data_IF_715856502652
#
_entry.id   IF_715856502652
#
_cell.length_a   1.000
_cell.length_b   1.000
_cell.length_c   1.000
_cell.angle_alpha   90.00
_cell.angle_beta   90.00
_cell.angle_gamma   90.00
#
_symmetry.space_group_name_H-M   'P 1'
#
loop_
_entity.id
_entity.type
_entity.pdbx_description
1 polymer ?
#
# COMPACT_ATOMS: atom_id res chain seq x y z
N UNK A 1 -13.28 15.93 -0.88
CA UNK A 1 -13.68 15.24 -1.68
C UNK A 1 -14.05 14.18 -0.70
N UNK A 2 -15.45 13.43 -0.97
CA UNK A 2 -15.79 12.40 0.58
C UNK A 2 -15.51 10.96 0.01
N UNK A 3 -15.21 10.17 1.11
CA UNK A 3 -14.91 8.81 0.38
C UNK A 3 -15.55 8.11 0.33
N UNK A 4 -17.06 8.97 0.00
CA UNK A 4 -18.09 7.86 -0.91
C UNK A 4 -18.20 8.31 -2.18
N UNK A 5 -17.31 9.63 -2.76
CA UNK A 5 -16.74 9.82 -3.93
C UNK A 5 -16.19 8.90 -4.50
N UNK A 6 -14.85 8.57 -3.90
CA UNK A 6 -14.02 7.68 -4.02
C UNK A 6 -14.20 5.68 -4.20
N UNK A 7 -15.01 5.70 -3.46
CA UNK A 7 -15.97 3.97 -3.52
C UNK A 7 -16.82 4.09 -4.88
N UNK A 8 -17.30 5.38 -4.98
CA UNK A 8 -18.31 5.01 -5.94
C UNK A 8 -17.37 5.20 -7.54
N UNK A 9 -16.62 5.60 -7.33
CA UNK A 9 -15.58 6.10 -8.88
C UNK A 9 -14.87 4.56 -9.03
N UNK A 10 -14.20 4.35 -7.75
CA UNK A 10 -13.65 2.87 -7.93
C UNK A 10 -14.53 1.59 -8.67
N UNK A 11 -15.71 1.34 -7.79
CA UNK A 11 -16.60 0.57 -8.40
C UNK A 11 -17.17 0.71 -9.71
N UNK A 12 -17.20 2.22 -10.57
CA UNK A 12 -17.77 2.28 -11.74
C UNK A 12 -17.09 1.82 -12.35
N UNK A 13 -15.74 2.49 -12.40
CA UNK A 13 -14.33 2.35 -13.20
C UNK A 13 -14.38 0.54 -13.13
N UNK A 14 -14.13 -0.67 -12.64
CA UNK A 14 -14.18 -1.64 -12.42
C UNK A 14 -14.89 -2.43 -13.18
N UNK A 15 -16.40 -1.79 -13.03
CA UNK A 15 -17.55 -2.80 -13.54
C UNK A 15 -17.28 -2.50 -15.07
N UNK A 16 -16.59 -2.31 -16.06
CA UNK A 16 -16.58 -2.37 -17.19
C UNK A 16 -15.60 -3.70 -17.68
N UNK A 17 -15.51 -4.10 -16.50
CA UNK A 17 -15.61 -5.36 -16.85
C UNK A 17 -16.10 -6.30 -16.16
N UNK A 18 -16.56 -7.50 -17.21
CA UNK A 18 -17.46 -8.58 -16.60
C UNK A 18 -17.02 -9.06 -15.32
N UNK A 19 -16.02 -10.10 -15.35
CA UNK A 19 -15.08 -10.62 -14.65
C UNK A 19 -15.06 -10.07 -13.20
N UNK A 20 -14.72 -8.76 -13.30
CA UNK A 20 -15.06 -7.87 -12.38
C UNK A 20 -16.18 -7.66 -11.78
N UNK A 21 -17.35 -7.10 -12.31
CA UNK A 21 -18.45 -6.85 -11.93
C UNK A 21 -19.10 -8.63 -11.20
N UNK A 22 -18.93 -9.71 -11.92
CA UNK A 22 -19.36 -10.86 -11.13
C UNK A 22 -19.31 -11.04 -9.73
N UNK A 23 -17.86 -11.17 -9.53
CA UNK A 23 -16.72 -10.64 -8.81
C UNK A 23 -17.57 -10.01 -7.08
N UNK A 24 -17.50 -8.07 -7.70
CA UNK A 24 -18.40 -7.59 -7.14
C UNK A 24 -19.80 -7.99 -6.36
N UNK A 25 -20.54 -8.26 -7.39
CA UNK A 25 -21.93 -8.98 -7.35
C UNK A 25 -22.15 -9.91 -6.61
N UNK A 26 -21.24 -11.29 -5.98
CA UNK A 26 -21.31 -12.30 -5.45
C UNK A 26 -20.76 -11.13 -4.13
N UNK A 27 -19.72 -10.61 -4.00
CA UNK A 27 -19.51 -9.64 -2.82
C UNK A 27 -20.79 -9.39 -2.27
N UNK A 28 -21.63 -8.92 -2.56
CA UNK A 28 -22.97 -8.13 -2.39
C UNK A 28 -23.84 -8.99 -1.55
N UNK A 29 -23.82 -9.90 -2.09
CA UNK A 29 -24.05 -11.29 -1.27
C UNK A 29 -23.80 -11.89 -0.63
N UNK A 30 -22.50 -11.48 0.02
CA UNK A 30 -21.62 -12.07 1.40
C UNK A 30 -22.18 -11.50 2.76
N UNK A 31 -22.46 -12.19 3.82
CA UNK A 31 -22.65 -11.70 5.22
C UNK A 31 -21.41 -12.33 5.73
N UNK A 32 -21.41 -11.71 6.86
CA UNK A 32 -20.43 -11.50 7.96
C UNK A 32 -18.76 -11.01 7.36
N UNK A 33 -19.16 -9.93 6.92
CA UNK A 33 -17.73 -8.74 6.53
C UNK A 33 -16.54 -9.60 5.64
N UNK A 34 -15.47 -9.27 6.21
CA UNK A 34 -13.74 -9.41 5.35
C UNK A 34 -13.51 -10.98 6.49
N UNK A 35 -13.81 -11.40 7.78
CA UNK A 35 -13.60 -12.40 8.67
C UNK A 35 -13.86 -13.63 8.42
N UNK A 36 -15.44 -13.71 7.54
CA UNK A 36 -15.80 -14.75 7.15
C UNK A 36 -15.29 -15.68 5.93
N UNK A 37 -15.13 -16.84 5.93
CA UNK A 37 -14.73 -17.79 5.14
C UNK A 37 -15.14 -17.68 3.75
N UNK A 38 -16.18 -17.63 3.83
CA UNK A 38 -17.07 -17.08 2.32
C UNK A 38 -16.24 -15.65 1.60
N UNK A 39 -15.96 -14.66 2.28
CA UNK A 39 -15.36 -13.09 1.95
C UNK A 39 -14.34 -13.57 1.72
N UNK A 40 -13.21 -14.24 2.47
CA UNK A 40 -12.00 -15.10 2.19
C UNK A 40 -11.88 -16.05 0.97
N UNK A 41 -12.48 -16.31 1.09
CA UNK A 41 -12.45 -17.51 -0.35
C UNK A 41 -12.62 -16.59 -1.72
N UNK A 42 -13.98 -15.96 -2.07
CA UNK A 42 -14.08 -14.42 -2.59
C UNK A 42 -12.86 -13.66 -3.28
N UNK A 43 -12.35 -12.98 -1.74
CA UNK A 43 -10.81 -12.36 -1.91
C UNK A 43 -10.09 -12.60 -2.89
N UNK A 44 -9.66 -13.91 -2.35
CA UNK A 44 -8.42 -15.35 -2.84
C UNK A 44 -8.50 -15.77 -4.15
N UNK A 45 -9.44 -15.77 -4.61
CA UNK A 45 -9.99 -16.30 -5.96
C UNK A 45 -9.73 -15.04 -6.93
N UNK A 46 -9.72 -13.88 -6.46
CA UNK A 46 -9.67 -12.41 -7.00
C UNK A 46 -8.14 -12.64 -8.78
N UNK A 47 -7.54 -13.08 -8.16
CA UNK A 47 -6.29 -13.63 -8.34
C UNK A 47 -6.33 -14.05 -9.93
N UNK A 48 -7.19 -15.66 -9.56
CA UNK A 48 -7.03 -16.58 -10.40
C UNK A 48 -8.10 -16.15 -11.92
N UNK A 49 -8.94 -15.49 -11.26
CA UNK A 49 -10.39 -14.89 -12.10
C UNK A 49 -9.83 -14.14 -12.75
N UNK A 50 -9.18 -13.25 -12.45
CA UNK A 50 -8.39 -11.79 -12.97
C UNK A 50 -7.31 -11.87 -13.84
N UNK A 51 -6.28 -12.47 -13.28
CA UNK A 51 -4.86 -12.83 -14.00
C UNK A 51 -5.01 -12.18 -15.89
N UNK A 52 -5.56 -12.88 -16.15
CA UNK A 52 -5.72 -12.67 -17.68
C UNK A 52 -6.76 -11.90 -17.81
N UNK A 53 -7.11 -10.90 -17.46
CA UNK A 53 -8.55 -9.82 -17.83
C UNK A 53 -7.87 -8.44 -18.23
N UNK A 54 -8.53 -7.88 -18.95
CA UNK A 54 -7.59 -6.68 -19.39
C UNK A 54 -8.25 -5.61 -18.26
N UNK A 55 -7.06 -4.66 -17.99
CA UNK A 55 -7.28 -3.60 -17.12
C UNK A 55 -8.20 -2.51 -18.14
N UNK A 56 -9.24 -1.73 -17.11
CA UNK A 56 -9.66 -0.60 -17.96
C UNK A 56 -8.95 0.29 -18.69
N UNK A 57 -9.43 0.01 -20.05
CA UNK A 57 -8.58 1.29 -20.80
C UNK A 57 -9.14 2.94 -20.73
N UNK A 58 -9.95 3.06 -20.45
CA UNK A 58 -10.64 4.67 -19.88
C UNK A 58 -9.69 5.40 -19.03
N UNK A 59 -9.58 6.59 -19.35
CA UNK A 59 -8.85 7.17 -17.85
C UNK A 59 -9.34 6.82 -16.96
N UNK A 60 -8.34 7.31 -15.86
CA UNK A 60 -8.33 6.94 -14.59
C UNK A 60 -9.59 8.29 -14.00
N UNK A 61 -10.73 7.98 -13.20
CA UNK A 61 -11.47 8.91 -12.71
C UNK A 61 -10.52 9.76 -11.81
N UNK A 62 -10.93 11.25 -11.89
CA UNK A 62 -10.31 12.14 -11.33
C UNK A 62 -10.65 11.47 -9.75
N UNK A 63 -11.33 11.43 -8.71
CA UNK A 63 -11.50 10.66 -7.62
C UNK A 63 -11.08 9.52 -7.15
N UNK A 64 -9.92 8.74 -8.36
CA UNK A 64 -8.84 7.91 -8.02
C UNK A 64 -7.68 8.41 -8.06
N UNK A 65 -7.63 9.53 -8.58
CA UNK A 65 -5.92 10.23 -8.87
C UNK A 65 -4.70 10.11 -7.90
N UNK A 66 -6.16 11.11 -6.65
CA UNK A 66 -4.48 10.70 -5.36
C UNK A 66 -4.14 9.65 -4.78
N UNK A 67 -4.68 8.30 -5.02
CA UNK A 67 -4.35 7.23 -5.22
C UNK A 67 -3.63 5.95 -5.79
N UNK A 68 -4.54 6.21 -6.97
CA UNK A 68 -4.05 5.13 -8.07
C UNK A 68 -2.64 5.31 -8.26
N UNK A 69 -2.12 4.52 -8.93
CA UNK A 69 -0.80 4.40 -9.16
C UNK A 69 -0.61 3.27 -10.59
N UNK A 70 0.31 3.42 -11.52
CA UNK A 70 0.32 2.69 -12.52
C UNK A 70 0.49 1.05 -12.51
N UNK A 71 1.59 1.13 -11.56
CA UNK A 71 1.45 -0.55 -11.13
C UNK A 71 0.64 -1.25 -10.57
N UNK A 72 -0.71 -0.88 -10.20
CA UNK A 72 -1.93 -0.99 -9.42
C UNK A 72 -2.33 -1.79 -10.54
N UNK A 73 -2.80 -3.52 -10.52
CA UNK A 73 -3.08 -4.48 -11.43
C UNK A 73 -5.07 -4.60 -11.30
N UNK A 74 -5.85 -5.27 -11.91
CA UNK A 74 -7.23 -5.23 -11.74
C UNK A 74 -7.68 -6.28 -10.40
N UNK A 75 -6.53 -7.06 -10.26
CA UNK A 75 -6.79 -7.97 -8.93
C UNK A 75 -6.57 -6.23 -7.62
N UNK A 76 -5.67 -5.89 -7.75
CA UNK A 76 -5.76 -4.96 -6.06
C UNK A 76 -6.67 -4.02 -6.59
N UNK A 77 -7.04 -3.29 -7.10
CA UNK A 77 -8.45 -2.62 -7.48
C UNK A 77 -9.36 -3.46 -7.02
N UNK A 78 -9.56 -4.87 -7.66
CA UNK A 78 -10.74 -5.26 -7.29
C UNK A 78 -10.99 -5.77 -5.61
N UNK A 79 -9.69 -6.37 -5.13
CA UNK A 79 -9.72 -6.38 -3.61
C UNK A 79 -10.10 -4.98 -3.12
N UNK A 80 -9.46 -3.78 -3.43
CA UNK A 80 -9.97 -2.75 -2.70
C UNK A 80 -11.23 -2.33 -2.46
N UNK A 81 -12.17 -2.69 -3.87
CA UNK A 81 -13.32 -2.56 -3.73
C UNK A 81 -14.06 -3.38 -3.06
N UNK A 82 -13.39 -4.78 -2.67
CA UNK A 82 -14.28 -5.60 -1.72
C UNK A 82 -14.30 -5.76 -0.80
N UNK A 83 -13.26 -5.19 0.29
CA UNK A 83 -12.69 -4.42 1.24
C UNK A 83 -13.79 -3.17 1.47
N UNK A 84 -13.78 -2.07 0.68
CA UNK A 84 -14.11 -0.38 0.72
C UNK A 84 -15.92 -0.91 1.17
N UNK A 85 -16.32 -2.31 0.41
CA UNK A 85 -17.71 -2.52 0.25
C UNK A 85 -18.09 -2.92 1.60
N UNK A 86 -17.18 -3.88 2.43
CA UNK A 86 -17.68 -5.04 3.23
C UNK A 86 -17.22 -4.16 4.89
N UNK A 87 -16.68 -3.03 4.50
CA UNK A 87 -16.36 -2.10 5.95
C UNK A 87 -16.86 -1.75 6.48
N UNK A 88 -17.78 -0.83 5.77
CA UNK A 88 -18.91 0.29 6.74
C UNK A 88 -20.01 -0.40 7.17
N UNK A 89 -20.05 -1.89 7.20
CA UNK A 89 -20.72 -2.36 8.04
C UNK A 89 -20.08 -3.14 9.59
N UNK A 90 -18.86 -2.67 10.09
CA UNK A 90 -18.02 -2.95 10.89
C UNK A 90 -17.98 -1.70 12.01
N UNK A 91 -17.55 -1.36 13.07
CA UNK A 91 -17.52 -0.57 13.68
C UNK A 91 -15.76 -0.13 13.26
N UNK A 92 -15.20 0.54 13.99
CA UNK A 92 -14.30 1.00 13.60
C UNK A 92 -13.08 0.63 14.30
N UNK A 93 -13.17 -0.16 15.42
CA UNK A 93 -11.63 -0.86 15.65
C UNK A 93 -12.06 -1.82 15.09
N UNK A 94 -13.43 -2.64 14.36
CA UNK A 94 -13.37 -3.75 14.21
C UNK A 94 -12.73 -3.83 12.51
N UNK A 95 -13.14 -2.69 11.93
CA UNK A 95 -12.83 -2.51 10.21
C UNK A 95 -10.93 -2.71 10.43
N UNK A 96 -10.13 -1.87 11.41
CA UNK A 96 -8.69 -2.08 11.19
C UNK A 96 -8.55 -3.49 11.65
N UNK A 97 -9.15 -4.26 12.72
CA UNK A 97 -9.21 -5.57 13.14
C UNK A 97 -8.65 -6.65 11.74
N UNK A 98 -10.11 -6.31 11.25
CA UNK A 98 -10.20 -7.48 10.04
C UNK A 98 -9.40 -6.93 8.74
N UNK A 99 -8.76 -5.88 8.45
CA UNK A 99 -8.07 -5.70 7.46
C UNK A 99 -6.76 -6.42 8.03
N UNK A 100 -6.57 -6.00 9.23
CA UNK A 100 -5.11 -6.85 9.72
C UNK A 100 -4.87 -8.11 9.75
N UNK A 101 -5.78 -8.87 10.32
CA UNK A 101 -6.19 -10.26 10.33
C UNK A 101 -6.43 -11.04 8.87
N UNK A 102 -6.81 -10.56 8.12
CA UNK A 102 -6.64 -10.83 6.68
C UNK A 102 -5.37 -10.58 6.14
N UNK A 103 -5.03 -9.68 6.28
CA UNK A 103 -3.51 -9.12 5.57
C UNK A 103 -2.47 -9.96 6.48
N UNK A 104 -1.97 -10.46 7.50
CA UNK A 104 -1.70 -11.30 8.43
C UNK A 104 -1.74 -13.26 7.69
N UNK A 105 -3.03 -13.58 7.74
CA UNK A 105 -3.28 -14.74 7.09
C UNK A 105 -3.44 -14.94 5.66
N UNK A 106 -3.14 -14.00 4.60
CA UNK A 106 -2.99 -14.00 3.67
C UNK A 106 -2.21 -14.83 2.85
N UNK A 107 -2.17 -14.84 1.57
CA UNK A 107 -0.98 -15.22 0.57
C UNK A 107 0.16 -13.90 0.12
N UNK A 108 1.20 -14.40 -0.36
CA UNK A 108 1.97 -13.07 -0.60
C UNK A 108 1.53 -11.80 -2.17
N UNK A 109 0.24 -12.37 -2.75
CA UNK A 109 -0.28 -11.66 -3.79
C UNK A 109 -1.53 -11.01 -2.77
N UNK A 110 -1.82 -11.34 -1.61
CA UNK A 110 -3.01 -10.71 -1.14
C UNK A 110 -2.60 -9.58 -0.60
N UNK A 111 -1.53 -10.10 0.49
CA UNK A 111 -0.90 -8.61 1.50
C UNK A 111 -0.73 -7.82 0.37
N UNK A 112 0.44 -7.74 -0.05
CA UNK A 112 0.48 -6.62 -1.27
C UNK A 112 -0.63 -5.77 -1.93
N UNK A 113 -1.48 -7.02 -2.52
CA UNK A 113 -2.84 -6.30 -2.52
C UNK A 113 -3.43 -5.51 -1.65
N UNK A 114 -3.47 -5.72 -0.65
CA UNK A 114 -3.83 -4.22 0.80
C UNK A 114 -3.33 -3.67 1.08
N UNK A 115 -1.84 -3.66 1.15
CA UNK A 115 -0.88 -2.58 1.22
C UNK A 115 -0.92 -1.71 0.31
N UNK A 116 -0.95 -1.63 -1.06
CA UNK A 116 -0.44 -0.96 -2.19
C UNK A 116 -2.19 -0.37 -2.06
N UNK A 117 -3.22 -0.66 -1.68
CA UNK A 117 -4.60 -0.03 -1.71
C UNK A 117 -5.55 0.72 -0.66
N UNK A 118 -4.34 0.65 0.34
CA UNK A 118 -5.10 1.17 1.75
C UNK A 118 -5.52 2.73 1.81
N UNK A 119 -5.11 3.13 0.61
CA UNK A 119 -6.08 4.97 0.74
C UNK A 119 -7.17 4.59 -0.08
N UNK A 120 -7.72 3.53 -0.88
CA UNK A 120 -9.01 3.41 -1.16
C UNK A 120 -9.64 2.83 -0.10
N UNK A 121 -9.56 2.65 1.37
CA UNK A 121 -10.41 1.78 2.03
C UNK A 121 -11.02 3.36 2.97
N UNK A 122 -12.16 3.06 3.49
CA UNK A 122 -12.68 3.89 4.12
C UNK A 122 -12.27 4.16 5.42
N UNK A 123 -11.94 5.46 5.44
CA UNK A 123 -11.12 6.44 6.51
C UNK A 123 -9.27 5.54 6.11
N UNK A 124 -8.64 6.26 5.38
CA UNK A 124 -7.44 5.21 5.44
C UNK A 124 -6.19 5.18 6.86
N UNK A 125 -6.66 6.31 7.16
CA UNK A 125 -6.22 6.44 8.81
C UNK A 125 -6.14 5.46 10.11
N UNK A 126 -7.33 4.99 9.69
CA UNK A 126 -7.21 3.68 10.45
C UNK A 126 -6.37 2.28 10.28
N UNK A 127 -5.64 1.91 9.36
CA UNK A 127 -5.25 1.25 8.82
C UNK A 127 -3.60 1.37 9.15
N UNK A 128 -2.78 2.30 9.57
CA UNK A 128 -1.51 2.59 9.83
C UNK A 128 -1.04 1.43 11.09
N UNK A 129 -1.23 0.44 11.21
CA UNK A 129 -0.74 -0.50 12.39
C UNK A 129 -1.07 -1.85 10.78
N UNK A 130 -1.78 -2.17 10.21
CA UNK A 130 -1.91 -3.08 8.55
C UNK A 130 -0.71 -2.45 8.24
N UNK A 131 -0.32 -0.98 7.45
CA UNK A 131 0.84 -1.03 6.90
C UNK A 131 2.36 -0.92 7.82
N UNK A 132 2.19 -0.28 8.93
CA UNK A 132 3.62 -1.21 9.98
C UNK A 132 3.67 -2.47 9.91
N UNK A 133 2.55 -3.35 9.95
CA UNK A 133 2.79 -5.24 9.84
C UNK A 133 3.64 -5.55 8.06
N UNK A 134 3.25 -4.80 7.43
CA UNK A 134 4.03 -4.87 6.19
C UNK A 134 5.21 -4.35 6.09
N UNK A 135 5.94 -3.39 7.15
CA UNK A 135 7.01 -2.96 7.40
C UNK A 135 7.84 -3.57 8.21
N UNK A 136 6.92 -4.85 8.90
CA UNK A 136 7.74 -6.18 9.58
C UNK A 136 8.43 -7.02 8.98
N UNK A 137 7.67 -7.43 7.79
CA UNK A 137 7.78 -9.07 7.21
C UNK A 137 9.55 -9.15 5.82
N UNK A 138 9.61 -9.99 6.33
CA UNK A 138 10.70 -10.73 5.56
C UNK A 138 10.54 -10.96 4.10
N UNK A 139 9.35 -10.95 3.50
CA UNK A 139 9.03 -11.03 1.99
C UNK A 139 9.17 -9.72 1.77
N UNK A 140 10.42 -9.76 0.79
CA UNK A 140 11.03 -8.74 0.00
C UNK A 140 9.58 -7.92 -0.49
N UNK A 141 9.12 -8.28 -1.63
CA UNK A 141 7.92 -8.16 -2.77
C UNK A 141 6.59 -7.44 -1.31
N UNK A 142 6.20 -7.87 -0.21
CA UNK A 142 5.75 -7.57 0.52
C UNK A 142 6.08 -6.06 1.27
N UNK A 143 6.59 -6.17 1.35
CA UNK A 143 7.94 -4.68 1.88
C UNK A 143 7.73 -3.85 1.05
N UNK A 144 7.91 -4.13 -0.41
CA UNK A 144 7.99 -2.90 -1.59
C UNK A 144 6.57 -2.60 -1.62
N UNK A 145 5.62 -3.39 -1.63
CA UNK A 145 4.07 -2.72 -1.65
C UNK A 145 3.31 -1.98 -0.66
N UNK A 146 4.19 -1.80 0.34
CA UNK A 146 3.55 -0.48 1.78
C UNK A 146 4.96 0.51 1.26
N UNK A 147 6.26 0.16 0.83
CA UNK A 147 7.12 1.41 0.72
C UNK A 147 7.30 2.20 -0.64
N UNK A 148 7.12 1.51 -1.91
CA UNK A 148 7.31 1.92 -2.79
C UNK A 148 6.61 2.03 -3.84
N UNK A 149 5.83 3.32 -4.43
CA UNK A 149 4.72 4.01 -5.70
C UNK A 149 3.91 3.96 -4.59
N UNK A 150 3.58 4.28 -3.21
CA UNK A 150 2.65 3.79 -2.19
C UNK A 150 2.44 5.45 -1.56
N UNK A 151 1.85 6.06 -1.73
CA UNK A 151 0.82 6.94 -1.27
C UNK A 151 1.20 7.10 0.79
N UNK A 152 0.80 5.81 1.02
CA UNK A 152 -0.37 6.12 2.54
C UNK A 152 1.08 5.84 3.57
N UNK A 153 2.31 5.56 3.38
CA UNK A 153 3.30 6.04 4.43
C UNK A 153 3.31 7.45 4.47
N UNK A 154 3.88 8.07 3.20
CA UNK A 154 4.43 9.41 3.28
C UNK A 154 3.12 10.56 4.11
N UNK A 155 1.57 9.83 3.69
CA UNK A 155 0.33 10.55 4.38
C UNK A 155 0.02 10.30 5.56
N UNK A 156 0.35 9.16 6.42
CA UNK A 156 -0.17 8.48 7.30
C UNK A 156 1.03 7.97 8.33
N UNK A 157 1.95 7.75 8.14
CA UNK A 157 2.91 7.12 9.29
C UNK A 157 3.25 8.44 9.92
N UNK A 158 3.70 8.15 11.37
CA UNK A 158 4.22 9.35 12.20
C UNK A 158 6.01 9.29 11.74
N UNK A 159 6.53 10.18 11.82
CA UNK A 159 7.71 10.49 11.64
C UNK A 159 8.91 9.28 11.76
N UNK A 160 9.05 8.75 13.70
CA UNK A 160 9.81 7.72 13.46
C UNK A 160 9.37 6.46 12.38
N UNK A 161 7.96 6.29 12.47
CA UNK A 161 7.67 5.13 11.19
C UNK A 161 7.99 4.92 9.85
N UNK A 162 8.05 6.60 9.65
CA UNK A 162 8.66 6.50 8.40
C UNK A 162 9.53 6.36 8.45
N UNK A 163 11.06 6.83 9.20
CA UNK A 163 12.25 6.76 9.18
C UNK A 163 12.67 5.08 9.19
N UNK A 164 12.03 4.66 9.96
CA UNK A 164 12.34 2.96 10.10
C UNK A 164 11.98 2.42 9.01
N UNK A 165 11.10 2.65 8.10
CA UNK A 165 10.50 2.05 7.11
C UNK A 165 11.42 2.71 6.08
N UNK A 166 12.03 3.47 5.87
CA UNK A 166 13.07 4.29 5.07
C UNK A 166 14.35 3.63 5.36
N UNK A 167 14.77 3.12 6.39
CA UNK A 167 16.39 2.44 7.18
C UNK A 167 16.02 1.19 6.33
N UNK A 168 14.89 0.50 6.64
CA UNK A 168 14.65 -0.93 6.41
C UNK A 168 14.94 -1.13 4.77
N UNK A 169 14.35 0.06 3.68
CA UNK A 169 14.79 0.03 2.43
C UNK A 169 15.85 0.22 2.31
N UNK A 170 17.24 1.19 2.67
CA UNK A 170 18.40 1.17 2.80
C UNK A 170 18.68 -0.79 2.96
N UNK A 171 18.26 -0.93 4.14
CA UNK A 171 19.16 -1.92 4.47
C UNK A 171 18.83 -3.33 3.44
N UNK A 172 17.49 -3.25 2.75
CA UNK A 172 17.04 -4.74 1.94
C UNK A 172 17.72 -3.74 0.58
N UNK A 173 18.11 -2.78 0.20
CA UNK A 173 18.90 -2.34 -1.00
C UNK A 173 17.30 -2.20 -2.15
N UNK A 174 16.48 -1.90 -1.62
CA UNK A 174 15.11 -1.42 -2.27
C UNK A 174 15.73 0.23 -2.56
N UNK A 175 14.66 0.54 -3.83
CA UNK A 175 14.85 1.61 -4.07
C UNK A 175 14.40 3.05 -3.61
N UNK A 176 15.03 4.15 -3.12
CA UNK A 176 14.48 4.90 -2.24
C UNK A 176 14.38 6.21 -3.18
N UNK A 177 14.99 6.43 -4.06
CA UNK A 177 13.69 7.11 -5.30
C UNK A 177 12.12 6.65 -5.49
N UNK A 178 11.44 5.05 -5.36
CA UNK A 178 10.38 4.72 -5.01
C UNK A 178 9.81 4.85 -3.98
N UNK A 179 9.68 5.37 -3.00
CA UNK A 179 9.58 6.54 -1.56
C UNK A 179 8.92 7.53 -2.14
N UNK A 180 7.79 8.03 -2.05
CA UNK A 180 6.93 8.20 -1.91
C UNK A 180 7.14 9.56 -0.88
N UNK A 181 6.83 11.27 -0.80
CA UNK A 181 7.55 11.83 0.43
C UNK A 181 8.55 12.04 0.51
N UNK A 182 9.65 10.93 0.29
CA UNK A 182 10.89 11.05 1.21
C UNK A 182 11.69 12.22 0.91
N UNK A 183 12.06 13.52 0.21
CA UNK A 183 12.44 14.69 -0.19
C UNK A 183 12.05 15.44 0.85
N UNK A 184 10.62 15.91 1.07
CA UNK A 184 9.89 16.86 1.82
C UNK A 184 9.55 15.96 3.26
N UNK A 185 10.00 14.82 3.76
CA UNK A 185 10.11 13.63 4.83
C UNK A 185 11.72 13.26 5.33
N UNK A 186 12.74 14.17 5.04
CA UNK A 186 13.85 14.40 5.26
C UNK A 186 13.80 15.44 6.78
N UNK A 187 14.11 14.20 7.68
CA UNK A 187 14.12 15.20 9.05
C UNK A 187 15.86 15.09 9.59
N UNK A 188 16.24 15.56 10.72
CA UNK A 188 17.47 15.71 11.01
C UNK A 188 17.92 14.28 11.71
N UNK A 189 16.99 13.58 11.81
CA UNK A 189 16.56 12.10 12.85
C UNK A 189 17.28 10.97 11.79
N UNK A 190 16.30 11.37 10.60
CA UNK A 190 16.55 10.52 9.09
C UNK A 190 17.50 10.74 8.66
N UNK A 191 18.51 11.90 8.70
CA UNK A 191 19.71 11.97 8.51
C UNK A 191 20.70 10.98 9.09
N UNK A 192 20.82 11.64 10.02
CA UNK A 192 21.74 10.84 11.79
C UNK A 192 21.49 9.08 11.30
N UNK A 193 20.30 8.81 11.48
CA UNK A 193 19.96 7.68 11.42
C UNK A 193 20.84 6.46 10.27
N UNK A 194 21.04 7.21 8.65
CA UNK A 194 21.62 6.78 7.54
C UNK A 194 22.88 7.09 7.82
N UNK A 195 23.14 8.14 8.46
CA UNK A 195 24.96 8.03 8.70
C UNK A 195 25.24 7.46 9.42
N UNK A 196 24.54 7.02 10.28
CA UNK A 196 24.76 5.71 11.38
C UNK A 196 24.85 4.49 10.64
N UNK A 197 24.32 4.15 10.23
CA UNK A 197 24.15 2.98 9.41
C UNK A 197 25.46 2.84 7.99
N UNK A 198 25.79 3.97 7.49
CA UNK A 198 26.92 3.74 6.75
C UNK A 198 28.16 4.20 7.51
N UNK A 199 27.97 4.41 8.71
CA UNK A 199 29.64 4.53 9.81
C UNK A 199 29.76 2.90 9.75
N UNK A 200 28.70 2.53 10.42
CA UNK A 200 28.71 0.72 10.57
C UNK A 200 29.04 -0.18 9.64
N UNK A 201 28.40 -0.20 8.30
CA UNK A 201 28.67 -0.19 7.06
C UNK A 201 30.46 0.04 6.87
N UNK A 202 31.02 0.96 6.93
CA UNK A 202 32.25 1.16 6.35
C UNK A 202 33.23 0.68 7.73
N UNK A 203 33.06 0.69 9.32
CA UNK A 203 33.73 0.23 9.87
C UNK A 203 33.61 -1.64 9.49
N UNK A 204 32.47 -2.39 9.26
CA UNK A 204 32.75 -2.95 8.96
C UNK A 204 33.30 -4.19 7.65
N UNK A 205 33.65 -2.86 7.16
CA UNK A 205 34.02 -2.99 5.81
C UNK A 205 33.62 -3.62 4.56
N UNK A 206 31.88 -2.95 4.80
CA UNK A 206 31.19 -3.24 3.50
C UNK A 206 30.80 -1.76 2.78
N UNK A 207 30.34 -2.65 1.53
CA UNK A 207 29.77 -1.27 0.66
C UNK A 207 28.28 0.01 1.22
N UNK A 208 28.41 1.06 1.41
CA UNK A 208 27.63 1.89 1.83
C UNK A 208 26.46 2.15 0.41
N UNK A 209 25.99 1.75 0.62
CA UNK A 209 24.53 2.02 -0.80
C UNK A 209 24.22 3.44 -1.41
N UNK A 210 24.44 3.73 -2.79
CA UNK A 210 24.52 5.08 -2.95
C UNK A 210 23.35 5.75 -2.93
N UNK A 211 22.33 4.76 -2.59
CA UNK A 211 20.75 5.61 -2.54
C UNK A 211 21.01 6.53 -1.14
N UNK A 212 21.30 6.20 -0.12
CA UNK A 212 21.85 7.31 0.82
C UNK A 212 21.95 8.34 0.72
N UNK A 213 22.61 8.88 -0.52
CA UNK A 213 22.84 10.38 -1.01
C UNK A 213 21.20 11.10 -1.09
N UNK A 214 20.20 10.14 -1.41
CA UNK A 214 18.92 11.16 -1.00
C UNK A 214 18.75 11.36 0.35
N UNK A 215 18.72 10.74 1.41
CA UNK A 215 18.74 11.35 2.47
C UNK A 215 19.67 12.09 3.37
N UNK A 216 20.98 11.96 2.99
CA UNK A 216 22.58 12.99 3.48
C UNK A 216 22.35 13.95 2.65
N UNK A 217 22.64 14.14 1.47
CA UNK A 217 22.63 15.00 0.64
C UNK A 217 21.15 16.02 0.28
N UNK A 218 21.40 17.45 1.20
CA UNK A 218 20.28 18.46 0.75
C UNK A 218 20.56 18.85 -0.97
N UNK A 219 19.32 18.61 -1.40
CA UNK A 219 19.35 19.28 -2.54
C UNK A 219 19.88 20.57 -2.42
N UNK A 220 21.39 20.84 -3.19
CA UNK A 220 21.40 22.18 -3.53
C UNK A 220 20.38 22.51 -4.41
N UNK A 221 19.38 23.96 -4.23
CA UNK A 221 19.19 24.00 -5.36
C UNK A 221 19.58 24.80 -6.72
N UNK A 222 19.39 23.29 -7.42
CA UNK A 222 19.37 24.30 -8.76
C UNK A 222 19.30 25.73 -9.02
N UNK A 223 20.82 26.29 -8.83
CA UNK A 223 20.80 27.70 -9.22
C UNK A 223 21.90 27.62 -10.24
N UNK A 224 21.49 27.92 -11.69
CA UNK A 224 21.84 28.75 -12.62
C UNK A 224 21.20 28.89 -14.25
#
# INVERSE_FOLDING_TARGET
MSTDDTATALEAFLRENPAVSALLDRGRSLTGGPQSPAFRALFASAARRLASQPFPSGPVPSALAAAFRPHLSLVDLTRAALLERALPTLSEPERAEAVLDLFERGEIGEQESILRTLEFLPRPSDYVEVAKAGCRTNARSVFEAIACDNPFPARRFSEPSFNQMVLKAVFLGVPLSRIEGLPDRRTPELVRMALDYASERRAAGRPVPQDIDLIVQAGSPSGA
#
